data_IF_766467556290
#
_entry.id   IF_766467556290
#
_cell.length_a   1.000
_cell.length_b   1.000
_cell.length_c   1.000
_cell.angle_alpha   90.00
_cell.angle_beta   90.00
_cell.angle_gamma   90.00
#
_symmetry.space_group_name_H-M   'P 1'
#
loop_
_entity.id
_entity.type
_entity.pdbx_description
1 polymer ?
#
# COMPACT_ATOMS: atom_id res chain seq x y z
N UNK A 1 11.91 12.60 -6.83
CA UNK A 1 10.75 12.13 -6.51
C UNK A 1 10.29 12.57 -5.59
N UNK A 2 9.16 13.18 -5.64
CA UNK A 2 8.53 14.25 -4.53
C UNK A 2 7.60 13.10 -3.72
N UNK A 3 7.25 13.48 -2.50
CA UNK A 3 6.02 12.57 -1.87
C UNK A 3 5.19 11.87 -2.60
N UNK A 4 4.61 13.35 -2.86
CA UNK A 4 3.24 12.93 -4.52
C UNK A 4 3.37 12.02 -5.17
N UNK A 5 4.37 12.46 -5.52
CA UNK A 5 4.76 11.47 -7.60
C UNK A 5 5.13 9.87 -6.38
N UNK A 6 6.01 9.78 -5.33
CA UNK A 6 5.50 8.58 -4.85
C UNK A 6 3.94 7.89 -4.46
N UNK A 7 2.89 8.67 -3.82
CA UNK A 7 1.59 8.48 -3.41
C UNK A 7 1.27 8.51 -4.33
N UNK A 8 1.51 8.97 -5.64
CA UNK A 8 0.79 8.96 -7.16
C UNK A 8 1.03 7.67 -7.50
N UNK A 9 2.55 7.08 -7.64
CA UNK A 9 3.24 6.39 -8.12
C UNK A 9 2.64 4.76 -7.58
N UNK A 10 2.39 4.65 -6.27
CA UNK A 10 2.09 3.62 -5.13
C UNK A 10 0.10 3.30 -5.63
N UNK A 11 -0.14 4.29 -5.80
CA UNK A 11 -2.02 4.28 -6.06
C UNK A 11 -1.79 3.47 -7.51
N UNK A 12 -1.11 3.90 -8.27
CA UNK A 12 -1.40 3.17 -9.63
C UNK A 12 -0.78 1.69 -9.46
N UNK A 13 0.22 1.45 -9.10
CA UNK A 13 0.80 0.36 -8.67
C UNK A 13 -0.28 -0.68 -8.17
N UNK A 14 -0.73 -0.10 -7.48
CA UNK A 14 -1.76 -0.78 -6.75
C UNK A 14 -3.37 -1.00 -7.50
N UNK A 15 -3.55 -0.17 -8.13
CA UNK A 15 -4.93 -0.32 -8.87
C UNK A 15 -4.61 -1.37 -9.77
N UNK A 16 -3.16 -1.41 -10.74
CA UNK A 16 -3.32 -2.59 -11.52
C UNK A 16 -3.51 -4.15 -11.36
N UNK A 17 -3.58 -4.22 -9.82
CA UNK A 17 -4.49 -5.67 -9.64
C UNK A 17 -6.14 -5.58 -9.88
N UNK A 18 -6.68 -4.34 -9.66
CA UNK A 18 -7.89 -4.52 -10.35
C UNK A 18 -7.79 -4.50 -11.95
N UNK A 19 -6.92 -3.46 -12.33
CA UNK A 19 -6.97 -3.44 -14.06
C UNK A 19 -6.49 -4.58 -14.93
N UNK A 20 -5.88 -5.59 -14.29
CA UNK A 20 -5.08 -7.19 -14.85
C UNK A 20 -6.07 -8.51 -14.17
N UNK A 21 -7.09 -8.33 -13.55
CA UNK A 21 -7.97 -8.96 -12.92
C UNK A 21 -7.21 -9.79 -12.08
N UNK A 22 -6.89 -9.26 -11.36
CA UNK A 22 -5.89 -10.52 -9.72
C UNK A 22 -6.61 -9.95 -8.51
N UNK A 23 -7.44 -8.86 -8.44
CA UNK A 23 -8.07 -8.66 -7.56
C UNK A 23 -9.76 -8.49 -7.64
N UNK A 24 -10.37 -8.57 -6.62
CA UNK A 24 -11.41 -8.54 -6.43
C UNK A 24 -12.07 -6.22 -6.20
N UNK A 25 -10.98 -6.22 -5.04
CA UNK A 25 -11.10 -4.69 -4.63
C UNK A 25 -9.91 -4.35 -4.10
N UNK A 26 -9.38 -2.98 -4.16
CA UNK A 26 -8.04 -2.92 -3.26
C UNK A 26 -8.97 -1.49 -2.90
N UNK A 27 -7.79 -0.77 -1.59
CA UNK A 27 -7.92 0.02 -0.82
C UNK A 27 -6.88 0.67 -0.19
N UNK A 28 -6.67 1.82 -0.52
CA UNK A 28 -5.65 2.49 -0.36
C UNK A 28 -5.83 4.19 0.25
N UNK A 29 -5.17 4.12 1.72
CA UNK A 29 -5.38 5.00 2.79
C UNK A 29 -4.15 5.63 2.51
N UNK A 30 -4.05 7.15 2.98
CA UNK A 30 -2.73 7.78 3.10
C UNK A 30 -2.92 9.12 4.09
N UNK A 31 -2.32 9.01 4.89
CA UNK A 31 -2.15 9.79 6.09
C UNK A 31 -0.91 10.49 6.14
N UNK A 32 -1.00 11.88 5.53
CA UNK A 32 0.28 13.04 5.39
C UNK A 32 0.30 13.19 6.71
N UNK A 33 1.29 13.42 7.40
CA UNK A 33 1.81 14.40 8.68
C UNK A 33 2.78 15.14 8.33
N UNK A 34 2.98 16.19 9.14
CA UNK A 34 3.43 17.15 9.32
C UNK A 34 5.26 16.48 8.90
N UNK A 35 6.00 17.69 8.40
CA UNK A 35 7.56 17.52 8.24
C UNK A 35 7.54 16.75 7.02
N UNK A 36 6.64 16.31 5.79
CA UNK A 36 6.61 15.62 4.55
C UNK A 36 6.70 13.95 5.05
N UNK A 37 6.19 13.68 6.13
CA UNK A 37 5.83 12.65 6.64
C UNK A 37 4.68 11.68 6.26
N UNK A 38 4.62 10.49 5.89
CA UNK A 38 3.33 9.73 4.99
C UNK A 38 3.41 9.00 5.72
N UNK A 39 1.92 7.68 6.18
CA UNK A 39 1.92 6.09 6.34
C UNK A 39 0.93 6.33 5.34
N UNK A 40 1.50 5.35 4.82
CA UNK A 40 0.97 4.60 3.77
C UNK A 40 -0.30 3.02 4.31
N UNK A 41 -1.44 2.93 4.00
CA UNK A 41 -1.97 1.41 4.12
C UNK A 41 -2.77 1.26 2.89
N UNK A 42 -2.56 -0.20 2.42
CA UNK A 42 -3.05 -0.85 1.31
C UNK A 42 -3.63 -1.70 1.92
N UNK A 43 -4.74 -2.40 1.09
CA UNK A 43 -5.46 -3.87 1.04
C UNK A 43 -6.22 -3.75 0.24
N UNK A 44 -5.59 -5.28 -0.26
CA UNK A 44 -5.70 -6.05 -2.15
C UNK A 44 -6.45 -7.07 -1.77
N UNK A 45 -8.10 -7.45 -1.64
CA UNK A 45 -8.54 -8.37 -1.78
C UNK A 45 -8.64 -9.22 -3.22
N UNK A 46 -7.62 -10.22 -3.28
CA UNK A 46 -7.26 -11.29 -4.36
C UNK A 46 -8.76 -12.37 -4.77
N UNK A 47 -8.97 -12.36 -5.97
CA UNK A 47 -9.39 -12.93 -6.74
C UNK A 47 -10.01 -14.61 -6.11
N UNK A 48 -9.15 -15.07 -5.11
CA UNK A 48 -9.17 -16.31 -4.81
C UNK A 48 -9.86 -15.96 -3.20
N UNK A 49 -10.20 -14.95 -2.91
CA UNK A 49 -10.34 -14.41 -1.29
C UNK A 49 -9.03 -14.03 -0.36
N UNK A 50 -8.23 -14.57 -0.66
CA UNK A 50 -7.17 -14.11 0.14
C UNK A 50 -6.52 -12.47 -0.23
N UNK A 51 -6.31 -12.08 1.16
CA UNK A 51 -5.76 -10.53 1.31
C UNK A 51 -3.97 -10.20 1.13
N UNK A 52 -3.69 -9.33 0.70
CA UNK A 52 -2.87 -8.99 0.90
C UNK A 52 -2.47 -7.38 1.74
N UNK A 53 -2.16 -7.10 2.14
CA UNK A 53 -2.31 -6.02 3.62
C UNK A 53 -0.96 -5.38 3.14
N UNK A 54 -0.80 -4.10 3.19
CA UNK A 54 0.73 -3.35 3.22
C UNK A 54 0.53 -1.77 3.78
N UNK A 55 1.60 -1.66 4.30
CA UNK A 55 1.62 -0.70 5.24
C UNK A 55 2.79 -0.19 5.37
N UNK A 56 3.28 1.33 5.33
CA UNK A 56 4.24 1.74 4.56
C UNK A 56 4.61 3.39 5.11
N UNK A 57 5.49 3.06 6.50
CA UNK A 57 5.68 4.89 6.59
C UNK A 57 7.12 5.54 6.23
N UNK A 58 6.65 6.44 5.75
CA UNK A 58 7.53 6.97 4.80
C UNK A 58 7.97 8.50 5.36
N UNK A 59 9.30 8.84 5.43
CA UNK A 59 9.68 10.02 5.42
C UNK A 59 10.61 10.52 4.09
N UNK A 60 10.01 12.08 4.14
CA UNK A 60 9.95 12.58 2.42
C UNK A 60 10.91 13.95 3.38
N UNK A 61 11.37 14.27 4.08
CA UNK A 61 12.13 15.62 4.46
C UNK A 61 13.14 16.15 3.49
N UNK A 62 14.30 15.11 3.45
CA UNK A 62 15.16 15.57 2.08
C UNK A 62 15.05 14.67 1.33
N UNK A 63 14.56 13.21 1.27
CA UNK A 63 14.62 12.19 0.23
C UNK A 63 13.57 11.16 0.52
N UNK A 64 12.75 10.74 -0.29
CA UNK A 64 12.27 9.52 -0.16
C UNK A 64 12.49 8.32 0.63
N UNK A 65 12.56 8.12 1.98
CA UNK A 65 12.95 6.86 2.83
C UNK A 65 11.60 6.29 3.25
N UNK A 66 11.66 4.70 3.34
CA UNK A 66 11.00 3.86 4.10
C UNK A 66 11.35 3.70 4.97
N UNK A 67 11.08 4.45 6.34
CA UNK A 67 11.60 4.02 7.73
C UNK A 67 10.99 3.25 8.50
N UNK A 68 9.69 2.64 7.86
CA UNK A 68 9.04 1.19 8.54
C UNK A 68 8.24 0.69 7.56
N UNK A 69 8.33 -0.92 7.13
CA UNK A 69 7.38 -1.49 6.30
C UNK A 69 6.82 -2.40 6.82
N UNK A 70 5.45 -3.21 6.34
CA UNK A 70 5.10 -3.97 6.75
C UNK A 70 3.83 -4.91 5.12
N UNK A 71 4.14 -5.47 5.25
CA UNK A 71 4.13 -6.05 4.40
C UNK A 71 3.20 -7.77 4.70
N UNK A 72 2.25 -7.87 5.00
CA UNK A 72 1.20 -9.85 4.98
C UNK A 72 0.08 -10.33 4.32
N UNK A 73 0.15 -11.31 3.84
CA UNK A 73 -0.88 -12.38 3.69
C UNK A 73 -1.53 -12.81 3.99
N UNK A 74 -3.01 -12.76 4.17
CA UNK A 74 -3.55 -13.73 4.67
C UNK A 74 -3.95 -14.42 3.43
N UNK A 75 -4.36 -15.48 4.55
CA UNK A 75 -5.18 -16.56 3.74
C UNK A 75 -6.95 -16.35 3.76
N UNK A 76 -7.61 -17.23 3.05
CA UNK A 76 -8.77 -16.76 2.95
C UNK A 76 -9.83 -17.59 4.31
N UNK A 77 -8.76 -17.98 5.20
CA UNK A 77 -9.17 -18.44 6.10
C UNK A 77 -9.06 -16.94 7.58
N UNK A 78 -8.22 -15.97 7.07
CA UNK A 78 -7.64 -15.11 8.07
C UNK A 78 -6.49 -15.86 8.47
N UNK A 79 -5.90 -16.90 8.08
CA UNK A 79 -4.18 -16.66 8.77
C UNK A 79 -3.00 -16.14 8.06
N UNK A 80 -2.04 -15.60 8.65
CA UNK A 80 -1.32 -14.57 8.50
C UNK A 80 0.00 -16.27 7.51
N UNK A 81 0.46 -16.18 6.25
CA UNK A 81 1.32 -16.91 6.00
C UNK A 81 3.04 -16.08 6.32
#
# INVERSE_FOLDING_TARGET
MSLRDYLDHFRQEIAKFEDYGYAESTEVKEEIRVLKQAVLTAKIVLLNGSELHIKEYIDARYKIEKVAYAYHYQDVQGNCI
#
